data_IF_770507422900
#
_entry.id   IF_770507422900
#
_cell.length_a   1.000
_cell.length_b   1.000
_cell.length_c   1.000
_cell.angle_alpha   90.00
_cell.angle_beta   90.00
_cell.angle_gamma   90.00
#
_symmetry.space_group_name_H-M   'P 1'
#
loop_
_entity.id
_entity.type
_entity.pdbx_description
1 polymer ?
#
# COMPACT_ATOMS: atom_id res chain seq x y z
N UNK A 1 -14.61 10.20 33.21
CA UNK A 1 -13.52 8.95 32.30
C UNK A 1 -12.40 9.86 31.69
N UNK A 2 -10.87 9.60 32.30
CA UNK A 2 -10.29 9.95 31.82
C UNK A 2 -9.38 9.13 30.75
N UNK A 3 -9.38 9.87 29.51
CA UNK A 3 -8.60 9.59 28.52
C UNK A 3 -6.97 8.81 28.77
N UNK A 4 -7.16 7.54 28.65
CA UNK A 4 -5.83 7.06 28.05
C UNK A 4 -4.86 7.66 27.32
N UNK A 5 -3.87 8.00 27.82
CA UNK A 5 -2.45 8.64 26.60
C UNK A 5 -2.26 7.58 26.06
N UNK A 6 -2.45 8.43 24.15
CA UNK A 6 -2.60 7.27 23.18
C UNK A 6 -1.45 6.59 22.74
N UNK A 7 -0.74 5.69 22.89
CA UNK A 7 0.09 4.76 22.21
C UNK A 7 -0.09 4.65 20.79
N UNK A 8 1.16 4.78 20.06
CA UNK A 8 1.26 4.75 18.82
C UNK A 8 0.92 3.85 18.28
N UNK A 9 -0.21 4.04 17.33
CA UNK A 9 -1.14 2.99 16.40
C UNK A 9 -0.54 3.15 15.18
N UNK A 10 -1.12 1.45 14.47
CA UNK A 10 -0.95 1.56 13.08
C UNK A 10 -2.08 2.38 12.33
N UNK A 11 -1.84 2.66 11.41
CA UNK A 11 -2.89 3.43 10.37
C UNK A 11 -3.26 2.34 9.62
N UNK A 12 -4.92 2.06 9.71
CA UNK A 12 -5.30 0.65 9.53
C UNK A 12 -5.49 0.98 7.88
N UNK A 13 -6.20 2.42 7.32
CA UNK A 13 -5.75 2.96 5.64
C UNK A 13 -4.60 2.31 4.89
N UNK A 14 -3.56 2.29 5.72
CA UNK A 14 -1.93 2.00 5.17
C UNK A 14 -2.05 0.78 4.96
N UNK A 15 -2.71 -0.38 6.35
CA UNK A 15 -2.19 -1.60 6.15
C UNK A 15 -3.07 -2.35 5.38
N UNK A 16 -4.29 -1.37 5.08
CA UNK A 16 -5.58 -2.33 4.00
C UNK A 16 -4.39 -1.99 2.30
N UNK A 17 -3.55 -1.17 2.26
CA UNK A 17 -3.41 -0.60 0.92
C UNK A 17 -1.52 -1.31 0.92
N UNK A 18 -1.16 -1.11 1.44
CA UNK A 18 0.14 -1.92 1.19
C UNK A 18 0.82 -3.31 2.12
N UNK A 19 1.67 -3.56 1.81
CA UNK A 19 1.94 -5.39 2.14
C UNK A 19 3.71 -4.76 2.60
N UNK A 20 3.77 -5.39 3.37
CA UNK A 20 5.56 -5.99 3.75
C UNK A 20 5.65 -6.70 3.23
N UNK A 21 6.89 -7.97 2.17
CA UNK A 21 7.56 -8.34 2.07
C UNK A 21 8.10 -9.20 3.17
N UNK A 22 8.53 -10.70 3.20
CA UNK A 22 9.32 -11.02 4.43
C UNK A 22 10.93 -10.33 3.92
N UNK A 23 11.28 -10.13 3.18
CA UNK A 23 12.32 -9.57 2.57
C UNK A 23 12.59 -8.04 2.36
N UNK A 24 11.26 -7.25 3.11
CA UNK A 24 11.31 -6.06 3.52
C UNK A 24 10.89 -4.91 2.52
N UNK A 25 10.39 -5.56 1.69
CA UNK A 25 9.81 -4.68 0.27
C UNK A 25 8.76 -4.49 0.28
N UNK A 26 8.08 -3.30 0.39
CA UNK A 26 6.85 -2.66 0.47
C UNK A 26 6.20 -3.36 -1.37
N UNK A 27 5.11 -3.77 -1.09
CA UNK A 27 3.75 -4.29 -2.17
C UNK A 27 2.80 -3.25 -2.12
N UNK A 28 2.48 -2.90 -3.45
CA UNK A 28 1.15 -2.25 -3.78
C UNK A 28 0.46 -2.59 -5.13
N UNK A 29 -0.73 -2.23 -5.02
CA UNK A 29 -1.88 -2.25 -5.92
C UNK A 29 -1.37 -1.30 -7.25
N UNK A 30 -1.38 -1.55 -8.53
CA UNK A 30 -1.44 -0.59 -9.44
C UNK A 30 -3.02 0.11 -9.45
N UNK A 31 -3.12 1.55 -9.90
CA UNK A 31 -4.25 1.97 -10.10
C UNK A 31 -5.05 2.06 -10.68
N UNK A 32 -6.07 2.64 -11.18
CA UNK A 32 -6.92 2.41 -12.35
C UNK A 32 -7.32 0.68 -13.31
N UNK A 33 -7.48 0.50 -12.43
CA UNK A 33 -8.03 -1.16 -12.69
C UNK A 33 -9.43 -1.20 -12.81
N UNK A 34 -10.22 -0.56 -12.38
CA UNK A 34 -11.91 -0.79 -11.58
C UNK A 34 -13.09 -0.47 -12.32
N UNK A 35 -12.54 0.79 -13.71
CA UNK A 35 -13.32 0.92 -14.29
C UNK A 35 -12.90 1.27 -15.51
N UNK A 36 -14.28 1.64 -16.66
CA UNK A 36 -13.68 2.14 -18.27
C UNK A 36 -12.38 1.17 -18.51
N UNK A 37 -12.49 -0.04 -18.33
CA UNK A 37 -11.44 -1.18 -19.00
C UNK A 37 -11.97 -1.64 -20.39
N UNK A 38 -13.12 -1.11 -21.68
CA UNK A 38 -12.82 -1.26 -22.69
C UNK A 38 -12.10 -0.50 -23.89
N UNK A 39 -12.06 0.69 -23.03
CA UNK A 39 -11.10 2.15 -23.55
C UNK A 39 -8.99 1.57 -23.43
N UNK A 40 -8.95 0.33 -22.48
CA UNK A 40 -8.03 0.15 -22.26
C UNK A 40 -7.10 -0.64 -22.91
N UNK A 41 -6.02 -0.93 -23.88
CA UNK A 41 -5.86 -1.82 -24.42
C UNK A 41 -5.62 -3.18 -23.39
N UNK A 42 -5.60 -4.52 -24.11
CA UNK A 42 -4.92 -5.46 -22.88
C UNK A 42 -3.72 -5.15 -22.68
N UNK A 43 -2.66 -5.59 -23.06
CA UNK A 43 -1.43 -5.28 -22.45
C UNK A 43 -1.43 -4.29 -21.53
N UNK A 44 -2.09 -2.98 -21.41
CA UNK A 44 -2.36 -2.43 -20.10
C UNK A 44 -3.13 -2.48 -19.05
N UNK A 45 -4.28 -3.18 -19.36
CA UNK A 45 -4.98 -4.19 -18.30
C UNK A 45 -4.04 -5.36 -17.28
N UNK A 46 -3.41 -5.94 -18.28
CA UNK A 46 -2.07 -6.71 -17.40
C UNK A 46 -1.73 -6.17 -17.33
N UNK A 47 -0.51 -5.10 -17.14
CA UNK A 47 0.27 -4.23 -16.53
C UNK A 47 -0.32 -4.22 -14.82
N UNK A 48 -1.49 -3.30 -15.07
CA UNK A 48 -2.21 -2.95 -13.90
C UNK A 48 -2.36 -3.95 -13.01
N UNK A 49 -2.81 -5.44 -13.76
CA UNK A 49 -3.23 -6.20 -12.74
C UNK A 49 -2.21 -6.81 -11.61
N UNK A 50 -0.76 -6.75 -12.20
CA UNK A 50 0.47 -7.16 -11.47
C UNK A 50 0.46 -6.32 -10.17
N UNK A 51 0.98 -6.61 -9.42
CA UNK A 51 1.34 -6.21 -8.02
C UNK A 51 2.89 -4.97 -8.71
N UNK A 52 3.41 -3.98 -7.72
CA UNK A 52 4.00 -3.32 -7.82
C UNK A 52 5.03 -2.85 -6.60
N UNK A 53 6.46 -2.78 -6.71
CA UNK A 53 6.82 -2.48 -5.68
C UNK A 53 6.11 -0.67 -5.23
N UNK A 54 6.74 0.04 -4.22
CA UNK A 54 6.54 1.25 -4.10
C UNK A 54 7.98 1.59 -4.30
N UNK A 55 7.75 3.35 -4.44
CA UNK A 55 9.40 3.42 -5.38
C UNK A 55 10.13 4.35 -3.85
N UNK A 56 11.40 3.75 -3.63
CA UNK A 56 12.12 4.75 -2.13
C UNK A 56 11.86 5.47 -2.10
N UNK A 57 11.49 6.77 -2.65
CA UNK A 57 10.54 8.22 -1.82
C UNK A 57 9.76 7.98 -0.75
N UNK A 58 9.03 6.97 -1.09
CA UNK A 58 7.49 6.61 -0.25
C UNK A 58 8.10 5.79 0.68
N UNK A 59 9.23 4.77 0.99
CA UNK A 59 9.03 3.53 1.71
C UNK A 59 9.31 4.33 3.51
N UNK A 60 9.84 5.66 3.86
CA UNK A 60 9.67 5.96 4.88
C UNK A 60 8.56 6.49 5.35
N UNK A 61 7.94 7.29 4.37
CA UNK A 61 6.15 7.49 4.90
C UNK A 61 5.31 6.58 5.40
N UNK A 62 5.52 5.51 4.30
CA UNK A 62 4.64 3.80 4.76
C UNK A 62 5.43 3.33 5.99
N UNK A 63 6.46 2.89 5.88
CA UNK A 63 6.91 2.45 7.34
C UNK A 63 7.02 3.45 8.69
N UNK A 64 6.65 4.37 8.45
CA UNK A 64 6.41 5.32 10.03
C UNK A 64 4.47 4.67 9.88
N UNK A 65 4.06 4.76 8.90
CA UNK A 65 2.57 4.56 9.31
C UNK A 65 1.88 3.25 10.32
N UNK A 66 3.17 2.25 9.84
CA UNK A 66 3.26 0.86 9.70
C UNK A 66 4.35 0.77 11.30
N UNK A 67 4.40 0.84 12.27
CA UNK A 67 4.93 0.73 13.33
C UNK A 67 5.23 -0.53 13.90
N UNK A 68 4.20 -1.16 13.36
CA UNK A 68 4.37 -2.77 14.15
C UNK A 68 4.54 -4.08 13.13
N UNK A 69 4.63 -3.46 11.63
CA UNK A 69 4.24 -4.41 10.90
C UNK A 69 6.25 -4.50 10.55
N UNK A 70 6.97 -5.90 10.52
CA UNK A 70 8.01 -6.30 10.36
C UNK A 70 8.36 -7.11 9.28
#
# INVERSE_FOLDING_TARGET
>A
MQRKAKSIKTRKSVAKRFKITGTGKIMRNRPGKRHLLASKNAKRRRKLSSPALVDKTDYARVMENLPFSH
#
